data_IF_181851908050
#
_entry.id   IF_181851908050
#
_cell.length_a   1.000
_cell.length_b   1.000
_cell.length_c   1.000
_cell.angle_alpha   90.00
_cell.angle_beta   90.00
_cell.angle_gamma   90.00
#
_symmetry.space_group_name_H-M   'P 1'
#
loop_
_entity.id
_entity.type
_entity.pdbx_description
1 polymer ?
#
# COMPACT_ATOMS: atom_id res chain seq x y z
N UNK A 1 17.51 8.18 0.71
CA UNK A 1 16.50 6.87 1.42
C UNK A 1 15.43 7.93 2.43
N UNK A 2 15.12 8.92 3.02
CA UNK A 2 14.26 9.75 3.93
C UNK A 2 12.93 9.74 3.42
N UNK A 3 13.01 9.61 2.06
CA UNK A 3 11.09 10.30 1.88
C UNK A 3 10.36 8.69 1.93
N UNK A 4 10.77 7.47 1.68
CA UNK A 4 9.87 6.40 2.22
C UNK A 4 9.39 6.08 3.49
N UNK A 5 10.09 6.47 4.54
CA UNK A 5 9.45 6.46 5.88
C UNK A 5 8.75 7.50 6.64
N UNK A 6 8.90 8.54 5.41
CA UNK A 6 8.01 9.75 6.17
C UNK A 6 6.39 9.68 5.84
N UNK A 7 6.64 8.50 4.66
CA UNK A 7 4.87 8.45 3.91
C UNK A 7 4.60 7.12 4.58
N UNK A 8 4.72 6.41 5.43
CA UNK A 8 4.01 5.91 6.06
C UNK A 8 4.21 6.01 7.57
N UNK A 9 4.51 7.11 8.11
CA UNK A 9 4.53 7.75 9.46
C UNK A 9 3.34 8.91 9.22
N UNK A 10 2.90 9.41 8.28
CA UNK A 10 2.20 10.28 7.80
C UNK A 10 0.92 9.85 8.00
N UNK A 11 0.75 8.34 7.05
CA UNK A 11 0.28 7.45 6.97
C UNK A 11 -1.00 7.54 8.05
N UNK A 12 -0.12 6.92 9.54
CA UNK A 12 -0.16 6.73 10.58
C UNK A 12 -1.35 7.94 11.56
N UNK A 13 -0.75 8.80 11.15
CA UNK A 13 -1.57 10.37 11.85
C UNK A 13 -3.09 10.32 11.09
N UNK A 14 -3.33 10.53 9.57
CA UNK A 14 -3.72 10.59 9.22
C UNK A 14 -4.90 9.78 9.12
N UNK A 15 -4.82 8.32 9.61
CA UNK A 15 -5.76 7.23 10.18
C UNK A 15 -5.93 7.74 11.43
N UNK A 16 -5.51 7.85 12.36
CA UNK A 16 -5.69 8.37 13.42
C UNK A 16 -7.39 9.47 13.72
N UNK A 17 -6.36 10.08 12.66
CA UNK A 17 -7.29 11.14 12.58
C UNK A 17 -8.98 11.02 11.83
N UNK A 18 -8.68 10.15 10.94
CA UNK A 18 -9.86 9.49 10.10
C UNK A 18 -10.56 8.92 10.57
N UNK A 19 -9.99 8.13 11.98
CA UNK A 19 -10.90 7.36 12.82
C UNK A 19 -11.19 8.20 13.64
N UNK A 20 -11.13 9.50 13.99
CA UNK A 20 -11.67 10.06 15.34
C UNK A 20 -12.66 10.89 14.56
N UNK A 21 -12.46 11.28 12.99
CA UNK A 21 -13.81 11.25 11.83
C UNK A 21 -14.94 10.47 11.69
N UNK A 22 -14.44 9.16 12.02
CA UNK A 22 -15.54 8.35 11.82
C UNK A 22 -15.99 7.81 13.33
N UNK A 23 -15.44 8.24 14.69
CA UNK A 23 -15.90 8.08 15.95
C UNK A 23 -17.17 9.48 15.94
N UNK A 24 -17.22 10.55 15.04
CA UNK A 24 -17.75 11.27 15.27
C UNK A 24 -19.23 11.14 14.54
N UNK A 25 -18.85 10.25 13.15
CA UNK A 25 -19.99 9.77 12.64
C UNK A 25 -21.24 8.80 13.66
N UNK A 26 -20.41 8.14 14.83
CA UNK A 26 -21.26 7.27 15.19
C UNK A 26 -20.74 5.90 15.29
N UNK A 27 -19.30 5.25 14.50
CA UNK A 27 -19.00 4.12 14.60
C UNK A 27 -18.83 3.34 15.51
N UNK A 28 -18.78 3.88 16.72
CA UNK A 28 -18.70 3.15 18.27
C UNK A 28 -20.55 3.13 18.71
N UNK A 29 -21.19 3.69 18.18
CA UNK A 29 -22.90 3.42 18.75
C UNK A 29 -23.22 2.12 18.42
N UNK A 30 -23.42 1.64 19.76
CA UNK A 30 -23.76 0.15 19.90
C UNK A 30 -25.32 -0.18 19.07
N UNK A 31 -26.01 0.97 18.16
CA UNK A 31 -27.03 0.42 17.30
C UNK A 31 -26.00 -0.31 16.08
N UNK A 32 -24.78 0.46 15.52
CA UNK A 32 -24.68 -0.18 14.53
C UNK A 32 -24.22 -1.05 14.33
N UNK A 33 -24.45 -1.69 13.03
CA UNK A 33 -24.76 -3.34 12.31
C UNK A 33 -22.70 -3.77 12.45
N UNK A 34 -22.49 -4.83 12.62
CA UNK A 34 -20.74 -4.98 12.66
C UNK A 34 -20.03 -5.37 11.34
N UNK A 35 -21.75 -5.53 10.45
CA UNK A 35 -20.72 -5.65 8.95
C UNK A 35 -20.70 -4.16 8.08
N UNK A 36 -21.93 -3.04 8.99
CA UNK A 36 -21.75 -1.88 8.36
C UNK A 36 -20.33 -1.19 8.89
N UNK A 37 -19.89 -1.93 10.21
CA UNK A 37 -18.31 -1.30 10.61
C UNK A 37 -17.33 -1.62 9.64
N UNK A 38 -17.33 -2.62 9.13
CA UNK A 38 -16.79 -3.44 8.66
C UNK A 38 -16.48 -3.00 7.12
N UNK A 39 -17.70 -2.67 6.52
CA UNK A 39 -17.85 -1.85 5.51
C UNK A 39 -17.15 -0.55 5.32
N UNK A 40 -17.44 0.33 6.15
CA UNK A 40 -16.96 2.21 6.49
C UNK A 40 -15.41 1.78 6.52
N UNK A 41 -14.70 0.59 7.50
CA UNK A 41 -13.75 0.39 7.39
C UNK A 41 -12.93 0.55 5.73
N UNK A 42 -13.54 -0.81 4.99
CA UNK A 42 -12.83 -1.15 3.90
C UNK A 42 -12.63 0.69 2.99
N UNK A 43 -14.35 1.18 2.95
CA UNK A 43 -14.28 2.47 2.31
C UNK A 43 -13.59 3.72 2.66
N UNK A 44 -13.40 3.88 4.08
CA UNK A 44 -12.88 5.38 4.28
C UNK A 44 -11.09 5.04 4.82
N UNK A 45 -11.07 3.69 5.29
CA UNK A 45 -9.85 3.67 6.66
C UNK A 45 -8.84 3.03 5.49
N UNK A 46 -9.46 2.22 5.02
CA UNK A 46 -8.00 1.13 4.13
C UNK A 46 -7.39 1.89 2.96
N UNK A 47 -8.38 2.58 2.25
CA UNK A 47 -7.81 3.59 0.97
C UNK A 47 -6.68 4.35 1.15
N UNK A 48 -7.19 5.51 2.54
CA UNK A 48 -6.07 6.50 3.22
C UNK A 48 -4.87 5.26 3.66
N UNK A 49 -5.02 4.11 4.24
CA UNK A 49 -3.36 3.11 4.49
C UNK A 49 -2.56 2.57 3.31
N UNK A 50 -3.55 2.74 2.21
CA UNK A 50 -2.94 2.10 1.10
C UNK A 50 -2.30 2.85 0.11
N UNK A 51 -2.87 4.17 0.44
CA UNK A 51 -2.30 5.19 -0.54
C UNK A 51 -1.34 5.57 -1.06
N UNK A 52 -0.76 5.67 -2.01
CA UNK A 52 0.70 5.38 -2.77
C UNK A 52 1.71 4.33 -2.82
N UNK A 53 0.93 3.47 -2.42
CA UNK A 53 1.62 1.88 -2.32
C UNK A 53 1.79 0.90 -3.64
N UNK A 54 0.96 1.60 -4.67
CA UNK A 54 1.61 1.39 -6.18
C UNK A 54 2.43 1.23 -6.48
N UNK A 55 2.85 2.75 -6.01
CA UNK A 55 4.17 3.43 -6.74
C UNK A 55 5.55 3.06 -6.14
N UNK A 56 5.58 1.85 -4.75
CA UNK A 56 6.90 1.75 -4.41
C UNK A 56 6.72 0.16 -4.33
N UNK A 57 8.27 -0.22 -4.60
CA UNK A 57 8.40 -1.44 -4.25
C UNK A 57 8.58 -1.88 -2.39
N UNK A 58 7.42 -2.88 -2.61
CA UNK A 58 7.12 -3.06 -0.83
C UNK A 58 8.06 -4.28 -0.55
N UNK A 59 8.93 -4.34 0.61
CA UNK A 59 9.51 -5.22 1.28
C UNK A 59 8.98 -5.62 1.81
N UNK A 60 9.58 -7.01 2.17
CA UNK A 60 8.70 -8.19 3.40
C UNK A 60 8.41 -7.44 4.68
N UNK A 61 9.41 -6.50 5.38
CA UNK A 61 9.17 -6.03 6.54
C UNK A 61 8.17 -5.00 6.53
N UNK A 62 8.13 -4.15 5.34
CA UNK A 62 6.93 -3.18 5.15
C UNK A 62 5.70 -3.54 5.16
N UNK A 63 5.84 -5.02 4.24
CA UNK A 63 4.30 -5.72 4.14
C UNK A 63 3.62 -6.15 5.52
N UNK A 64 4.60 -6.51 6.55
CA UNK A 64 4.20 -7.17 7.93
C UNK A 64 3.92 -6.43 8.51
N UNK A 65 4.65 -4.75 8.35
CA UNK A 65 3.82 -3.52 9.68
C UNK A 65 2.65 -3.58 9.08
N UNK A 66 2.91 -3.19 7.59
CA UNK A 66 1.32 -3.05 7.10
C UNK A 66 0.23 -3.96 7.50
N UNK A 67 0.34 -4.88 7.25
CA UNK A 67 -1.18 -6.34 7.90
C UNK A 67 -0.82 -6.24 9.36
N UNK A 68 0.35 -5.75 10.28
CA UNK A 68 -0.20 -5.23 11.62
C UNK A 68 -0.84 -4.09 11.78
N UNK A 69 -0.97 -3.21 10.80
CA UNK A 69 -1.69 -2.07 10.81
C UNK A 69 -2.83 -2.20 11.03
N UNK A 70 -3.10 -2.59 9.51
CA UNK A 70 -4.69 -2.35 8.92
C UNK A 70 -5.12 -3.61 9.98
N UNK A 71 -4.86 -4.53 10.33
CA UNK A 71 -5.65 -5.60 11.34
C UNK A 71 -5.56 -5.57 12.66
N UNK A 72 -4.42 -4.05 13.20
CA UNK A 72 -4.95 -3.53 14.28
C UNK A 72 -5.73 -2.21 14.64
N UNK A 73 -6.10 -1.38 13.64
CA UNK A 73 -6.94 -0.32 13.19
C UNK A 73 -8.61 -1.38 13.41
N UNK A 74 -8.38 -2.12 12.59
CA UNK A 74 -9.50 -3.03 12.28
C UNK A 74 -10.39 -3.64 14.23
N UNK A 75 -9.21 -3.62 14.58
CA UNK A 75 -9.37 -4.53 16.34
C UNK A 75 -10.08 -3.24 16.51
N UNK A 76 -9.40 -1.68 16.91
CA UNK A 76 -9.67 -0.79 17.20
C UNK A 76 -10.98 -0.18 17.07
N UNK A 77 -11.55 -0.50 15.48
CA UNK A 77 -13.35 -0.12 15.17
C UNK A 77 -13.98 -1.23 15.83
N UNK A 78 -13.84 -1.93 16.44
CA UNK A 78 -14.18 -3.14 17.23
C UNK A 78 -14.69 -2.96 18.24
N UNK A 79 -13.68 -1.87 18.79
CA UNK A 79 -13.10 -2.22 19.98
C UNK A 79 -12.21 -3.36 20.70
N UNK A 80 -12.04 -4.60 20.08
CA UNK A 80 -11.48 -5.60 20.34
C UNK A 80 -10.24 -5.58 20.38
N UNK A 81 -9.34 -6.36 21.87
CA UNK A 81 -7.91 -5.95 22.32
C UNK A 81 -6.64 -6.50 21.13
N UNK A 82 -5.66 -5.99 21.16
CA UNK A 82 -4.52 -6.13 20.05
C UNK A 82 -4.41 -7.32 19.80
N UNK A 83 -4.36 -8.35 21.14
CA UNK A 83 -3.65 -9.67 21.01
C UNK A 83 -4.74 -10.35 20.02
N UNK A 84 -5.88 -10.04 19.93
CA UNK A 84 -6.99 -10.76 18.90
C UNK A 84 -6.37 -11.22 17.85
N UNK A 85 -6.62 -12.43 17.26
CA UNK A 85 -6.46 -13.00 15.70
C UNK A 85 -7.55 -12.18 14.78
N UNK A 86 -7.09 -11.48 13.86
CA UNK A 86 -7.55 -10.75 13.04
C UNK A 86 -7.91 -11.08 11.73
N UNK A 87 -7.49 -12.68 11.20
CA UNK A 87 -7.95 -13.27 10.07
C UNK A 87 -9.03 -13.90 10.42
N UNK A 88 -9.89 -14.11 11.36
CA UNK A 88 -11.29 -14.39 11.29
C UNK A 88 -11.80 -13.99 11.38
N UNK A 89 -12.04 -12.50 11.97
CA UNK A 89 -12.64 -11.11 11.29
C UNK A 89 -12.68 -10.94 10.10
N UNK A 90 -11.47 -11.11 9.52
CA UNK A 90 -10.98 -10.33 8.53
C UNK A 90 -12.08 -11.51 7.53
N UNK A 91 -12.36 -12.82 7.69
CA UNK A 91 -12.98 -13.57 6.88
C UNK A 91 -14.61 -13.29 7.16
N UNK A 92 -15.27 -13.25 8.54
CA UNK A 92 -16.31 -12.56 8.98
C UNK A 92 -16.73 -11.29 8.16
N UNK A 93 -15.91 -10.32 8.01
CA UNK A 93 -16.28 -9.39 6.98
C UNK A 93 -16.24 -9.16 5.74
N UNK A 94 -15.81 -10.54 5.38
CA UNK A 94 -15.38 -10.06 3.82
C UNK A 94 -14.24 -9.22 3.17
N UNK A 95 -13.05 -8.83 4.31
CA UNK A 95 -12.01 -8.06 3.92
C UNK A 95 -11.18 -8.94 3.37
N UNK A 96 -10.50 -8.34 2.21
CA UNK A 96 -9.21 -9.27 1.25
C UNK A 96 -8.43 -9.23 1.98
N UNK A 97 -6.91 -9.71 1.93
CA UNK A 97 -6.03 -9.86 2.48
C UNK A 97 -5.46 -8.18 1.97
N UNK A 98 -4.22 -7.55 2.69
CA UNK A 98 -3.68 -6.39 2.17
C UNK A 98 -2.86 -6.75 1.17
N UNK A 99 -2.05 -7.67 1.17
CA UNK A 99 -1.33 -8.15 -0.10
C UNK A 99 -2.26 -8.30 -1.25
N UNK A 100 -2.91 -8.77 -1.47
CA UNK A 100 -4.50 -9.12 -2.16
C UNK A 100 -4.99 -7.42 -2.93
N UNK A 101 -4.92 -6.91 -1.87
CA UNK A 101 -5.61 -5.58 -2.06
C UNK A 101 -4.27 -4.48 -3.06
N UNK A 102 -3.59 -4.15 -2.33
CA UNK A 102 -2.24 -4.00 -3.11
C UNK A 102 -1.89 -4.00 -4.64
N UNK A 103 -1.68 -5.59 -4.50
CA UNK A 103 -1.30 -6.33 -6.01
C UNK A 103 -2.60 -5.61 -6.89
N UNK A 104 -3.96 -5.28 -6.68
CA UNK A 104 -5.19 -5.44 -7.37
C UNK A 104 -4.62 -3.76 -7.63
N UNK A 105 -4.00 -2.93 -6.57
CA UNK A 105 -3.86 -1.24 -7.35
C UNK A 105 -3.33 -1.27 -7.71
N UNK A 106 -2.02 -1.83 -7.88
CA UNK A 106 -0.72 -2.39 -8.68
C UNK A 106 -1.54 -2.27 -10.05
N UNK A 107 -1.86 -3.47 -10.34
CA UNK A 107 -2.46 -3.79 -11.86
C UNK A 107 -3.32 -2.64 -12.07
N UNK A 108 -4.56 -2.31 -11.56
CA UNK A 108 -5.28 -1.22 -12.07
C UNK A 108 -4.36 0.19 -12.21
N UNK A 109 -2.96 0.63 -11.76
CA UNK A 109 -2.32 1.84 -11.40
C UNK A 109 -2.08 1.35 -13.10
N UNK A 110 -0.95 0.42 -13.01
CA UNK A 110 -0.46 -0.08 -14.21
C UNK A 110 -1.14 -0.01 -15.80
N UNK A 111 -2.20 -0.63 -15.55
CA UNK A 111 -3.07 -0.10 -16.90
C UNK A 111 -3.97 1.10 -16.99
N UNK A 112 -3.82 2.03 -15.86
CA UNK A 112 -4.05 3.22 -16.12
C UNK A 112 -3.52 3.96 -16.67
N UNK A 113 -2.10 3.51 -16.31
CA UNK A 113 -0.80 4.39 -17.18
C UNK A 113 -0.49 3.86 -18.53
N UNK A 114 -0.49 2.82 -18.80
CA UNK A 114 -0.50 1.81 -20.18
C UNK A 114 -1.60 2.89 -21.03
N UNK A 115 -2.64 2.88 -20.66
CA UNK A 115 -3.58 3.77 -21.07
C UNK A 115 -3.64 5.43 -21.58
N UNK A 116 -2.83 5.68 -20.76
CA UNK A 116 -2.55 7.10 -20.45
C UNK A 116 -1.93 7.74 -21.43
N UNK A 117 -2.72 9.04 -22.57
CA UNK A 117 -1.97 9.28 -24.01
C UNK A 117 -0.17 10.12 -23.43
N UNK A 118 -0.28 10.77 -22.52
CA UNK A 118 1.15 11.01 -22.12
C UNK A 118 1.86 10.06 -21.80
N UNK A 119 1.57 9.36 -20.88
CA UNK A 119 2.69 7.87 -20.83
C UNK A 119 3.16 7.40 -21.90
N UNK A 120 2.49 7.33 -23.15
CA UNK A 120 2.38 6.37 -24.68
C UNK A 120 3.54 7.57 -24.84
N UNK A 121 2.94 9.02 -24.74
CA UNK A 121 3.77 9.73 -25.84
C UNK A 121 5.36 9.91 -25.20
N UNK A 122 5.34 9.72 -24.20
CA UNK A 122 7.01 10.17 -23.51
C UNK A 122 7.59 8.49 -23.92
N UNK A 123 6.84 7.30 -23.86
CA UNK A 123 8.02 5.77 -24.09
C UNK A 123 8.18 6.05 -25.29
N UNK A 124 7.05 6.88 -26.52
CA UNK A 124 7.77 6.66 -27.96
C UNK A 124 9.14 8.02 -27.93
N UNK A 125 9.04 8.54 -26.94
CA UNK A 125 10.26 9.54 -26.92
C UNK A 125 10.89 9.38 -26.82
N UNK A 126 11.31 8.53 -25.33
CA UNK A 126 12.21 7.87 -24.67
C UNK A 126 12.88 6.98 -25.38
N UNK A 127 11.71 6.00 -26.40
CA UNK A 127 12.20 4.92 -27.74
C UNK A 127 13.25 5.09 -28.52
N UNK A 128 13.18 6.30 -29.09
CA UNK A 128 13.48 7.55 -30.20
C UNK A 128 15.00 7.57 -29.72
N UNK A 129 15.46 7.83 -28.62
CA UNK A 129 16.74 8.35 -27.88
C UNK A 129 17.45 6.97 -28.02
N UNK A 130 18.73 6.88 -28.67
CA UNK A 130 19.91 5.46 -28.78
C UNK A 130 20.38 6.27 -27.69
N UNK A 131 20.22 5.11 -26.55
CA UNK A 131 21.30 5.20 -25.71
C UNK A 131 22.85 4.78 -25.95
N UNK A 132 23.18 6.15 -25.74
CA UNK A 132 24.66 5.18 -26.30
C UNK A 132 25.51 4.26 -25.49
N UNK A 133 25.05 3.73 -24.63
CA UNK A 133 25.44 2.98 -23.11
C UNK A 133 24.06 1.92 -22.86
N UNK A 134 24.22 0.88 -23.10
CA UNK A 134 23.38 0.36 -22.68
C UNK A 134 22.90 0.32 -21.02
N UNK A 135 22.28 0.19 -20.23
CA UNK A 135 22.18 0.66 -18.54
C UNK A 135 22.42 -0.96 -17.89
N UNK A 136 22.28 -1.99 -18.74
CA UNK A 136 22.52 -3.54 -18.65
C UNK A 136 23.81 -3.77 -18.90
N UNK A 137 24.98 -3.46 -19.29
CA UNK A 137 26.03 -3.18 -20.10
C UNK A 137 27.01 -2.39 -18.91
N UNK A 138 26.32 -1.55 -18.94
CA UNK A 138 27.17 -0.85 -16.99
C UNK A 138 26.92 -1.74 -15.71
N UNK A 139 25.71 -1.83 -15.52
CA UNK A 139 25.07 -3.03 -14.39
C UNK A 139 25.97 -4.09 -14.53
N UNK A 140 26.17 -4.79 -15.46
CA UNK A 140 26.83 -5.95 -15.92
C UNK A 140 28.48 -6.15 -15.53
N UNK A 141 29.06 -4.48 -16.37
CA UNK A 141 30.49 -4.44 -16.11
C UNK A 141 30.94 -4.00 -14.42
N UNK A 142 29.83 -3.45 -14.11
CA UNK A 142 30.15 -2.97 -12.67
C UNK A 142 30.29 -3.83 -11.59
N UNK A 143 29.78 -5.54 -12.14
CA UNK A 143 30.05 -6.35 -11.14
C UNK A 143 31.29 -7.45 -11.61
N UNK A 144 31.72 -7.41 -12.42
CA UNK A 144 33.04 -8.19 -13.39
C UNK A 144 34.24 -7.30 -12.74
N UNK A 145 34.21 -5.91 -11.96
CA UNK A 145 35.42 -4.95 -11.89
C UNK A 145 35.60 -5.20 -10.17
N UNK A 146 34.37 -6.14 -9.43
CA UNK A 146 34.79 -6.69 -8.42
C UNK A 146 35.67 -7.87 -8.13
N UNK A 147 35.57 -9.02 -9.16
CA UNK A 147 36.08 -10.26 -9.16
C UNK A 147 37.78 -10.22 -9.01
N UNK A 148 38.36 -8.74 -9.93
CA UNK A 148 39.70 -8.80 -10.02
C UNK A 148 40.33 -8.36 -9.15
N UNK A 149 40.09 -8.07 -7.81
CA UNK A 149 40.41 -7.67 -6.47
C UNK A 149 40.45 -8.62 -5.61
N UNK A 150 40.28 -9.86 -5.55
CA UNK A 150 40.26 -10.98 -4.68
C UNK A 150 41.39 -11.90 -5.16
#
# INVERSE_FOLDING_TARGET
>A
MQNRDHHITNSKSEKKQTLVKLNRIGINTEHLCPLMKGQLFKIYIRPILLYGMENINIQKTTMNLLKRTDGNILKMTFGLPTRCRTKDLQLALNINSVQNQITKQKLDFYERLCNNELTQKILQHSSKQKLDQDILEEAFNGNRKKDEYE
#
